data_IF_792937917683
#
_entry.id   IF_792937917683
#
_cell.length_a   1.000
_cell.length_b   1.000
_cell.length_c   1.000
_cell.angle_alpha   90.00
_cell.angle_beta   90.00
_cell.angle_gamma   90.00
#
_symmetry.space_group_name_H-M   'P 1'
#
loop_
_entity.id
_entity.type
_entity.pdbx_description
1 polymer ?
#
# COMPACT_ATOMS: atom_id res chain seq x y z
N UNK A 1 17.04 7.88 -19.29
CA UNK A 1 16.86 8.23 -17.49
C UNK A 1 18.09 8.45 -17.45
N UNK A 2 18.67 9.87 -17.38
CA UNK A 2 19.64 10.05 -16.71
C UNK A 2 19.67 10.02 -15.05
N UNK A 3 20.56 10.03 -14.55
CA UNK A 3 20.84 9.82 -13.25
C UNK A 3 19.73 10.55 -12.36
N UNK A 4 20.30 11.90 -12.61
CA UNK A 4 19.00 13.35 -11.88
C UNK A 4 17.54 12.97 -12.21
N UNK A 5 17.13 12.40 -13.26
CA UNK A 5 15.81 12.06 -13.43
C UNK A 5 15.44 10.91 -12.81
N UNK A 6 16.41 9.92 -12.22
CA UNK A 6 15.83 8.77 -11.62
C UNK A 6 15.59 9.22 -10.05
N UNK A 7 16.53 10.14 -9.51
CA UNK A 7 16.24 10.61 -8.28
C UNK A 7 14.96 11.66 -8.07
N UNK A 8 14.54 12.94 -9.45
CA UNK A 8 13.76 13.05 -9.43
C UNK A 8 12.05 12.62 -8.92
N UNK A 9 12.25 11.16 -10.01
CA UNK A 9 11.16 10.34 -10.08
C UNK A 9 10.79 10.07 -8.95
N UNK A 10 12.38 9.33 -7.92
CA UNK A 10 11.92 8.24 -6.91
C UNK A 10 11.71 9.16 -5.95
N UNK A 11 11.66 10.47 -6.05
CA UNK A 11 11.37 11.55 -4.84
C UNK A 11 9.95 12.06 -4.93
N UNK A 12 9.44 12.74 -6.16
CA UNK A 12 8.26 12.54 -6.51
C UNK A 12 7.11 10.97 -6.53
N UNK A 13 7.43 10.14 -6.46
CA UNK A 13 6.70 8.79 -6.34
C UNK A 13 6.76 8.62 -4.58
N UNK A 14 7.96 8.46 -4.06
CA UNK A 14 7.81 8.92 -2.50
C UNK A 14 6.66 9.70 -1.92
N UNK A 15 6.86 10.77 -2.48
CA UNK A 15 6.03 11.82 -1.91
C UNK A 15 3.81 11.52 -2.19
N UNK A 16 4.07 10.74 -3.45
CA UNK A 16 2.71 10.73 -4.13
C UNK A 16 2.33 9.43 -2.54
N UNK A 17 3.05 8.31 -2.77
CA UNK A 17 2.70 7.10 -2.33
C UNK A 17 2.85 7.75 -0.79
N UNK A 18 3.27 8.39 0.29
CA UNK A 18 3.24 8.82 1.44
C UNK A 18 2.03 8.75 1.83
N UNK A 19 1.43 9.71 1.13
CA UNK A 19 -0.16 10.09 1.63
C UNK A 19 -0.79 9.08 1.89
N UNK A 20 -1.33 8.25 1.09
CA UNK A 20 -2.46 6.91 1.09
C UNK A 20 -1.71 5.80 2.26
N UNK A 21 -0.54 5.78 2.47
CA UNK A 21 0.34 5.35 3.87
C UNK A 21 -0.10 5.91 5.11
N UNK A 22 -0.22 7.56 4.98
CA UNK A 22 -0.26 8.02 6.50
C UNK A 22 -1.76 8.12 6.78
N UNK A 23 -2.72 8.25 5.96
CA UNK A 23 -4.21 7.75 5.88
C UNK A 23 -4.41 6.80 6.63
N UNK A 24 -4.01 5.78 6.32
CA UNK A 24 -3.97 4.00 6.79
C UNK A 24 -3.63 4.28 8.41
N UNK A 25 -2.63 4.67 8.23
CA UNK A 25 -1.75 4.67 9.64
C UNK A 25 -2.59 5.33 10.80
N UNK A 26 -3.00 7.09 10.15
CA UNK A 26 -3.60 7.52 10.88
C UNK A 26 -5.30 6.76 11.37
N UNK A 27 -5.55 6.10 10.79
CA UNK A 27 -7.13 5.44 11.04
C UNK A 27 -6.58 4.15 11.92
N UNK A 28 -5.49 3.63 12.01
CA UNK A 28 -5.03 2.67 12.72
C UNK A 28 -4.73 3.26 14.25
N UNK A 29 -4.03 4.35 14.55
CA UNK A 29 -4.25 5.22 15.56
C UNK A 29 -5.15 5.51 16.24
N UNK A 30 -5.78 6.48 15.47
CA UNK A 30 -7.46 6.82 16.18
C UNK A 30 -7.90 4.95 16.64
N UNK A 31 -8.02 3.95 16.15
CA UNK A 31 -8.70 3.05 16.48
C UNK A 31 -8.02 2.49 18.09
N UNK A 32 -7.00 2.57 17.63
CA UNK A 32 -5.97 2.29 19.35
C UNK A 32 -6.65 3.22 20.37
N UNK A 33 -6.74 4.58 20.13
CA UNK A 33 -7.04 5.41 20.92
C UNK A 33 -8.15 5.57 21.61
N UNK A 34 -9.31 4.56 20.99
CA UNK A 34 -10.99 4.52 21.12
C UNK A 34 -10.92 2.92 21.86
N UNK A 35 -9.35 2.50 22.01
CA UNK A 35 -9.24 0.87 22.38
C UNK A 35 -9.51 -0.29 22.22
N UNK A 36 -9.78 -0.21 20.88
CA UNK A 36 -10.04 -0.91 19.71
C UNK A 36 -8.79 -1.32 18.62
N UNK A 37 -7.70 -2.26 19.68
CA UNK A 37 -6.80 -2.06 18.88
C UNK A 37 -6.66 -3.63 17.62
N UNK A 38 -6.80 -3.28 16.87
CA UNK A 38 -6.67 -4.01 15.47
C UNK A 38 -5.42 -4.36 15.13
N UNK A 39 -4.52 -5.03 15.55
CA UNK A 39 -2.55 -5.52 14.93
C UNK A 39 -3.23 -6.10 14.08
N UNK A 40 -4.51 -6.82 13.27
CA UNK A 40 -4.63 -7.16 12.10
C UNK A 40 -4.25 -6.58 11.25
N UNK A 41 -5.10 -5.28 11.15
CA UNK A 41 -4.63 -4.09 10.10
C UNK A 41 -3.36 -4.05 9.39
N UNK A 42 -2.26 -3.91 9.99
CA UNK A 42 -1.04 -4.05 9.53
C UNK A 42 -1.00 -4.91 8.59
N UNK A 43 -1.37 -6.04 9.45
CA UNK A 43 -1.08 -7.76 8.20
C UNK A 43 -2.31 -7.59 7.13
N UNK A 44 -3.18 -6.84 7.71
CA UNK A 44 -4.02 -6.58 6.17
C UNK A 44 -3.40 -6.40 5.32
N UNK A 45 -2.85 -5.06 5.73
CA UNK A 45 -2.07 -4.13 4.80
C UNK A 45 -1.31 -4.52 3.98
N UNK A 46 -0.24 -5.38 4.39
CA UNK A 46 1.20 -6.13 3.89
C UNK A 46 0.59 -7.06 3.38
N UNK A 47 -0.29 -7.74 3.45
CA UNK A 47 -1.01 -8.82 2.57
C UNK A 47 -1.56 -8.53 1.10
N UNK A 48 -2.58 -7.21 1.29
CA UNK A 48 -2.66 -6.79 0.70
C UNK A 48 -1.89 -6.07 -0.88
N UNK A 49 -0.98 -5.80 -0.24
CA UNK A 49 0.28 -5.28 -1.17
C UNK A 49 0.73 -6.02 -1.57
N UNK A 50 1.50 -7.36 -0.71
CA UNK A 50 2.19 -8.62 -1.68
C UNK A 50 1.56 -9.49 -2.45
N UNK A 51 0.20 -10.08 -1.99
CA UNK A 51 -0.62 -10.28 -3.14
C UNK A 51 -0.88 -9.62 -4.55
N UNK A 52 -1.10 -8.36 -4.39
CA UNK A 52 -1.28 -7.07 -5.04
C UNK A 52 -0.11 -7.13 -6.43
N UNK A 53 1.08 -7.26 -5.52
CA UNK A 53 1.85 -6.81 -6.21
C UNK A 53 2.55 -8.30 -7.20
N UNK A 54 2.40 -9.59 -6.41
CA UNK A 54 2.28 -10.90 -7.08
C UNK A 54 1.33 -11.30 -8.36
N UNK A 55 0.21 -10.71 -8.16
CA UNK A 55 -1.13 -10.58 -9.23
C UNK A 55 -0.29 -9.88 -10.27
N UNK A 56 0.23 -8.78 -10.18
CA UNK A 56 0.61 -7.54 -11.07
C UNK A 56 1.51 -8.07 -11.87
N UNK A 57 2.34 -9.00 -11.31
CA UNK A 57 3.68 -9.13 -11.85
C UNK A 57 3.18 -10.64 -12.81
N UNK A 58 2.54 -11.54 -12.11
CA UNK A 58 1.79 -12.75 -12.98
C UNK A 58 1.09 -12.69 -13.94
N UNK A 59 0.25 -11.44 -13.88
CA UNK A 59 -0.95 -11.52 -14.46
C UNK A 59 -0.96 -10.51 -15.48
N UNK A 60 0.27 -9.71 -15.51
CA UNK A 60 0.59 -7.98 -16.28
C UNK A 60 -1.00 -7.12 -16.70
N UNK A 61 -1.44 -7.32 -15.70
CA UNK A 61 -3.30 -6.78 -15.36
C UNK A 61 -3.49 -6.07 -14.68
N UNK A 62 -3.64 -4.30 -14.00
CA UNK A 62 -3.58 -3.46 -13.30
C UNK A 62 -5.29 -4.23 -12.38
N UNK A 63 -6.02 -3.97 -12.93
CA UNK A 63 -7.66 -4.79 -12.86
C UNK A 63 -7.02 -6.12 -11.54
N UNK A 64 -6.76 -7.16 -12.45
CA UNK A 64 -6.76 -8.47 -11.52
C UNK A 64 -5.66 -8.06 -10.11
N UNK A 65 -4.77 -7.30 -10.28
CA UNK A 65 -3.85 -7.04 -9.05
C UNK A 65 -4.37 -6.25 -8.53
N UNK A 66 -5.45 -5.22 -8.74
CA UNK A 66 -5.86 -4.52 -7.64
C UNK A 66 -7.11 -5.16 -6.95
N UNK A 67 -7.87 -5.96 -7.69
CA UNK A 67 -9.04 -6.94 -6.68
C UNK A 67 -8.43 -7.78 -6.15
N UNK A 68 -7.34 -8.67 -6.61
CA UNK A 68 -6.92 -9.44 -5.39
C UNK A 68 -5.82 -8.68 -4.55
N UNK A 69 -5.15 -7.29 -3.98
CA UNK A 69 -5.04 -6.86 -3.22
C UNK A 69 -6.05 -6.71 -2.05
N UNK A 70 -7.39 -6.54 -2.51
CA UNK A 70 -8.54 -5.78 -1.83
C UNK A 70 -9.51 -7.02 -1.42
N UNK A 71 -9.12 -8.06 -2.00
CA UNK A 71 -9.74 -9.43 -1.47
C UNK A 71 -8.57 -10.05 -0.43
N UNK A 72 -7.50 -9.93 -0.27
CA UNK A 72 -7.05 -10.22 0.94
C UNK A 72 -6.05 -9.38 1.99
N UNK A 73 -6.32 -8.02 1.49
CA UNK A 73 -6.08 -6.96 2.45
C UNK A 73 -7.68 -6.73 3.62
N UNK A 74 -8.69 -6.87 2.69
CA UNK A 74 -10.04 -7.13 3.75
C UNK A 74 -10.29 -8.00 5.12
#
# INVERSE_FOLDING_TARGET
MDFLEQISLFLQLSVQMGTPILLGTLGGILNEKVGHTNLGVEGMMLMGAVTGFMAGVNTQNPWIAMLVALLSGA
#
